data_IF_557970839522
#
_entry.id   IF_557970839522
#
_cell.length_a   1.000
_cell.length_b   1.000
_cell.length_c   1.000
_cell.angle_alpha   90.00
_cell.angle_beta   90.00
_cell.angle_gamma   90.00
#
_symmetry.space_group_name_H-M   'P 1'
#
loop_
_entity.id
_entity.type
_entity.pdbx_description
1 polymer ?
#
# COMPACT_ATOMS: atom_id res chain seq x y z
N UNK A 1 9.99 23.45 -1.04
CA UNK A 1 9.80 22.15 -2.03
C UNK A 1 8.88 21.93 -3.08
N UNK A 2 8.88 22.67 -3.89
CA UNK A 2 8.33 22.34 -5.07
C UNK A 2 7.74 21.10 -5.51
N UNK A 3 7.00 20.85 -4.96
CA UNK A 3 6.05 19.20 -5.71
C UNK A 3 5.48 19.32 -6.46
N UNK A 4 5.89 18.18 -7.61
CA UNK A 4 5.74 18.46 -8.83
C UNK A 4 4.18 18.21 -9.34
N UNK A 5 3.36 19.06 -10.48
CA UNK A 5 1.96 18.89 -10.36
C UNK A 5 1.94 17.37 -10.78
N UNK A 6 0.42 16.61 -10.41
CA UNK A 6 0.28 14.98 -10.93
C UNK A 6 0.05 15.61 -12.48
N UNK A 7 0.73 14.37 -13.13
CA UNK A 7 0.03 14.54 -14.41
C UNK A 7 -0.91 13.64 -14.80
N UNK A 8 -2.09 14.78 -15.59
CA UNK A 8 -3.24 13.98 -15.67
C UNK A 8 -3.11 12.79 -16.29
N UNK A 9 -4.39 11.95 -16.49
CA UNK A 9 -4.66 10.79 -17.29
C UNK A 9 -5.40 11.39 -18.50
N UNK A 10 -5.01 10.06 -19.95
CA UNK A 10 -5.32 10.37 -20.34
C UNK A 10 -6.91 10.37 -20.87
N UNK A 11 -7.83 10.11 -20.28
CA UNK A 11 -9.15 10.48 -19.87
C UNK A 11 -9.24 11.58 -19.18
N UNK A 12 -9.01 11.99 -18.15
CA UNK A 12 -8.76 13.58 -17.60
C UNK A 12 -8.61 14.64 -18.85
N UNK A 13 -7.56 14.31 -19.72
CA UNK A 13 -7.63 15.09 -20.99
C UNK A 13 -8.54 15.84 -21.65
N UNK A 14 -9.18 14.15 -22.24
CA UNK A 14 -10.14 14.13 -22.92
C UNK A 14 -11.40 15.43 -22.50
N UNK A 15 -11.79 15.09 -21.38
CA UNK A 15 -12.51 15.28 -20.41
C UNK A 15 -12.59 16.74 -20.05
N UNK A 16 -11.30 17.19 -19.94
CA UNK A 16 -10.76 18.88 -19.74
C UNK A 16 -11.07 19.24 -21.27
N UNK A 17 -10.56 18.80 -22.56
CA UNK A 17 -10.75 19.17 -23.97
C UNK A 17 -12.11 19.29 -24.18
N UNK A 18 -12.79 18.33 -23.34
CA UNK A 18 -14.19 17.99 -24.03
C UNK A 18 -15.41 19.36 -23.27
N UNK A 19 -14.58 19.24 -22.25
CA UNK A 19 -14.78 21.18 -21.56
C UNK A 19 -15.06 22.06 -21.83
N UNK A 20 -13.81 22.10 -22.24
CA UNK A 20 -13.29 23.52 -22.90
C UNK A 20 -13.85 23.90 -24.28
N UNK A 21 -13.92 23.00 -25.12
CA UNK A 21 -14.71 22.86 -26.33
C UNK A 21 -15.95 23.61 -26.48
N UNK A 22 -16.77 22.77 -25.11
CA UNK A 22 -18.40 23.10 -24.91
C UNK A 22 -18.49 24.69 -24.09
N UNK A 23 -17.31 25.07 -23.27
CA UNK A 23 -17.00 26.29 -23.58
C UNK A 23 -16.92 27.27 -24.36
N UNK A 24 -16.37 27.03 -25.46
CA UNK A 24 -15.85 27.94 -26.11
C UNK A 24 -17.08 27.84 -27.35
N UNK A 25 -17.78 27.08 -27.56
CA UNK A 25 -18.64 26.78 -28.00
C UNK A 25 -20.20 27.78 -27.54
N UNK A 26 -20.04 27.70 -26.42
CA UNK A 26 -21.02 28.33 -25.89
C UNK A 26 -21.21 30.10 -25.80
N UNK A 27 -19.80 30.09 -25.34
CA UNK A 27 -18.99 31.82 -25.43
C UNK A 27 -19.38 32.19 -26.99
N UNK A 28 -18.53 31.01 -28.13
CA UNK A 28 -19.16 31.63 -29.25
C UNK A 28 -20.62 31.96 -29.79
N UNK A 29 -21.51 31.43 -29.24
CA UNK A 29 -22.85 31.76 -29.93
C UNK A 29 -23.14 32.70 -28.70
N UNK A 30 -23.03 32.95 -27.65
CA UNK A 30 -23.04 34.35 -26.74
C UNK A 30 -22.99 35.55 -27.16
N UNK A 31 -21.57 35.44 -27.70
CA UNK A 31 -21.35 36.60 -28.64
C UNK A 31 -22.31 36.87 -30.03
N UNK A 32 -22.71 35.61 -30.59
CA UNK A 32 -23.27 36.01 -31.45
C UNK A 32 -25.05 36.33 -30.94
N UNK A 33 -25.47 36.02 -30.46
CA UNK A 33 -26.76 35.79 -29.72
C UNK A 33 -26.89 37.02 -28.80
N UNK A 34 -26.40 37.55 -28.22
CA UNK A 34 -26.26 38.26 -27.14
C UNK A 34 -26.16 37.80 -25.51
N UNK A 35 -25.39 38.07 -24.61
CA UNK A 35 -25.55 37.74 -23.40
C UNK A 35 -26.85 37.10 -22.77
N UNK A 36 -27.05 35.67 -22.26
CA UNK A 36 -28.12 35.16 -21.82
C UNK A 36 -27.59 34.79 -19.84
N UNK A 37 -28.06 35.02 -19.35
CA UNK A 37 -28.09 34.41 -17.65
C UNK A 37 -27.51 33.10 -17.92
N UNK A 38 -27.93 32.32 -18.83
CA UNK A 38 -27.94 30.99 -18.45
C UNK A 38 -26.70 30.54 -19.20
N UNK A 39 -26.18 31.31 -20.27
CA UNK A 39 -24.69 31.41 -20.50
C UNK A 39 -23.50 31.04 -19.34
N UNK A 40 -23.91 32.20 -18.49
CA UNK A 40 -22.86 32.36 -17.47
C UNK A 40 -22.75 31.80 -16.12
N UNK A 41 -24.32 30.75 -15.78
CA UNK A 41 -24.08 29.66 -14.84
C UNK A 41 -23.40 28.49 -15.87
N UNK A 42 -23.43 28.35 -17.01
CA UNK A 42 -22.74 27.43 -17.68
C UNK A 42 -21.32 27.57 -17.81
N UNK A 43 -20.87 28.47 -17.90
CA UNK A 43 -19.58 29.10 -17.87
C UNK A 43 -19.03 28.86 -16.62
N UNK A 44 -19.59 29.68 -15.90
CA UNK A 44 -19.10 29.06 -14.32
C UNK A 44 -19.42 28.16 -13.84
N UNK A 45 -20.42 26.94 -14.23
CA UNK A 45 -19.78 25.31 -13.83
C UNK A 45 -18.92 24.52 -14.44
N UNK A 46 -18.35 25.17 -15.91
CA UNK A 46 -17.27 24.44 -16.45
C UNK A 46 -16.11 24.84 -15.94
N UNK A 47 -16.02 26.24 -15.83
CA UNK A 47 -14.81 26.60 -15.21
C UNK A 47 -14.41 26.41 -13.63
N UNK A 48 -15.80 26.03 -12.71
CA UNK A 48 -15.47 25.00 -11.45
C UNK A 48 -15.28 23.61 -12.00
N UNK A 49 -15.88 23.04 -12.78
CA UNK A 49 -15.30 21.72 -13.05
C UNK A 49 -13.93 21.17 -13.72
N UNK A 50 -13.67 22.63 -14.55
CA UNK A 50 -11.95 22.34 -14.93
C UNK A 50 -11.13 22.37 -13.69
N UNK A 51 -11.44 23.34 -13.07
CA UNK A 51 -10.61 23.50 -11.35
C UNK A 51 -10.60 22.54 -10.77
N UNK A 52 -12.22 21.74 -10.65
CA UNK A 52 -11.78 20.19 -9.71
C UNK A 52 -11.00 19.51 -10.32
N UNK A 53 -11.15 19.23 -11.85
CA UNK A 53 -10.53 17.98 -12.59
C UNK A 53 -9.09 18.21 -12.70
N UNK A 54 -8.64 19.85 -13.11
CA UNK A 54 -7.04 20.35 -13.06
C UNK A 54 -6.33 20.87 -11.91
N UNK A 55 -7.12 20.86 -11.24
CA UNK A 55 -7.04 21.43 -9.65
C UNK A 55 -6.12 20.19 -8.96
N UNK A 56 -4.83 20.21 -8.63
CA UNK A 56 -3.69 19.56 -7.95
C UNK A 56 -3.85 20.39 -6.95
N UNK A 57 -3.79 19.34 -5.66
CA UNK A 57 -3.55 20.49 -4.07
C UNK A 57 -2.49 19.15 -3.77
N UNK A 58 -1.32 19.64 -2.85
CA UNK A 58 -0.35 18.65 -2.59
C UNK A 58 0.28 17.50 -3.37
N UNK A 59 0.56 17.76 -4.54
CA UNK A 59 0.44 16.21 -5.67
C UNK A 59 -0.54 15.11 -5.50
N UNK A 60 -1.88 15.97 -5.46
CA UNK A 60 -2.90 14.82 -5.64
C UNK A 60 -4.04 15.62 -6.08
N UNK A 61 -5.22 14.96 -6.76
CA UNK A 61 -6.12 15.52 -7.52
C UNK A 61 -7.04 16.32 -6.48
N UNK A 62 -7.57 17.18 -6.71
CA UNK A 62 -9.27 17.47 -5.66
C UNK A 62 -10.10 16.66 -6.04
N UNK A 63 -10.59 15.51 -6.92
CA UNK A 63 -11.58 15.09 -7.34
C UNK A 63 -10.89 13.71 -6.15
N UNK A 64 -9.49 13.02 -6.28
CA UNK A 64 -9.57 12.14 -5.14
C UNK A 64 -9.28 12.64 -3.77
N UNK A 65 -9.16 13.44 -3.33
CA UNK A 65 -9.47 14.16 -2.17
C UNK A 65 -10.95 14.07 -1.89
N UNK A 66 -11.73 14.54 -2.78
CA UNK A 66 -12.95 14.74 -2.64
C UNK A 66 -13.32 12.85 -2.35
N UNK A 67 -13.18 12.16 -3.05
CA UNK A 67 -13.60 10.33 -3.12
C UNK A 67 -13.23 9.98 -1.50
N UNK A 68 -12.18 10.31 -1.19
CA UNK A 68 -11.50 9.87 0.06
C UNK A 68 -12.68 10.46 1.10
N UNK A 69 -12.21 11.86 1.43
CA UNK A 69 -13.87 12.12 2.29
C UNK A 69 -15.16 11.28 2.03
N UNK A 70 -15.92 11.14 1.18
CA UNK A 70 -16.88 10.41 1.09
C UNK A 70 -16.73 8.97 1.33
N UNK A 71 -15.40 8.41 1.03
CA UNK A 71 -15.43 7.15 1.21
C UNK A 71 -15.39 7.22 2.76
N UNK A 72 -14.22 8.10 3.61
CA UNK A 72 -13.96 8.29 5.01
C UNK A 72 -15.57 7.91 5.98
N UNK A 73 -16.38 9.43 4.89
CA UNK A 73 -17.95 9.06 5.70
C UNK A 73 -18.60 8.24 5.48
N UNK A 74 -18.38 7.34 4.47
CA UNK A 74 -19.46 6.58 4.25
C UNK A 74 -18.91 5.35 5.15
N UNK A 75 -17.67 5.15 5.30
CA UNK A 75 -16.58 3.87 6.50
C UNK A 75 -17.86 4.05 7.92
N UNK A 76 -17.13 5.67 8.35
CA UNK A 76 -17.73 5.92 9.17
C UNK A 76 -19.42 5.71 9.63
N UNK A 77 -19.90 6.20 9.06
CA UNK A 77 -21.48 5.99 8.77
C UNK A 77 -21.74 4.43 8.83
N UNK A 78 -21.20 3.44 8.32
CA UNK A 78 -21.32 1.71 8.34
C UNK A 78 -20.74 1.36 9.87
N UNK A 79 -20.27 2.26 10.62
CA UNK A 79 -19.94 1.75 11.99
C UNK A 79 -19.03 0.83 12.34
N UNK A 80 -18.12 1.21 12.88
CA UNK A 80 -17.24 -0.27 13.82
C UNK A 80 -18.09 -1.79 14.11
N UNK A 81 -18.32 -2.19 13.24
CA UNK A 81 -19.03 -3.08 13.31
C UNK A 81 -18.11 -4.72 12.74
N UNK A 82 -17.21 -4.09 13.11
CA UNK A 82 -15.71 -5.41 13.09
C UNK A 82 -15.64 -6.45 14.21
N UNK A 83 -16.68 -6.57 14.45
CA UNK A 83 -16.39 -7.99 15.49
C UNK A 83 -17.36 -8.80 15.51
N UNK A 84 -17.62 -9.67 13.90
CA UNK A 84 -17.74 -10.70 13.29
C UNK A 84 -17.57 -10.87 12.01
N UNK A 85 -16.83 -11.96 12.34
CA UNK A 85 -16.73 -13.08 10.60
C UNK A 85 -14.87 -12.07 10.96
N UNK A 86 -14.05 -12.68 11.15
CA UNK A 86 -13.52 -14.12 11.05
C UNK A 86 -14.55 -15.02 9.60
N UNK A 87 -13.51 -14.58 8.71
CA UNK A 87 -13.63 -14.35 7.15
C UNK A 87 -14.35 -13.38 6.73
N UNK A 88 -13.45 -12.36 6.02
CA UNK A 88 -14.34 -11.22 4.91
C UNK A 88 -13.51 -12.32 3.93
N UNK A 89 -14.51 -12.73 3.59
CA UNK A 89 -14.95 -13.18 2.03
C UNK A 89 -14.16 -12.34 0.93
N UNK A 90 -12.72 -12.59 0.19
CA UNK A 90 -12.04 -11.91 0.01
C UNK A 90 -13.08 -11.50 -1.27
N UNK A 91 -13.80 -10.08 -2.03
CA UNK A 91 -14.28 -9.52 -3.12
C UNK A 91 -13.71 -10.46 -4.46
N UNK A 92 -14.60 -11.49 -4.80
CA UNK A 92 -14.62 -11.90 -6.50
C UNK A 92 -13.44 -12.29 -7.40
N UNK A 93 -11.99 -11.66 -6.88
CA UNK A 93 -10.51 -11.47 -7.60
C UNK A 93 -9.58 -12.13 -6.87
N UNK A 94 -9.99 -12.55 -5.21
CA UNK A 94 -8.78 -13.50 -4.21
C UNK A 94 -8.76 -15.01 -4.77
N UNK A 95 -9.64 -15.91 -5.09
CA UNK A 95 -9.10 -16.79 -5.08
C UNK A 95 -7.64 -17.61 -5.82
N UNK A 96 -7.08 -16.46 -6.68
CA UNK A 96 -6.07 -16.56 -6.83
C UNK A 96 -4.50 -16.41 -6.54
N UNK A 97 -4.68 -15.88 -5.35
CA UNK A 97 -3.59 -15.42 -4.70
C UNK A 97 -3.64 -16.42 -3.27
N UNK A 98 -2.24 -16.56 -2.62
CA UNK A 98 -2.17 -16.84 -1.09
C UNK A 98 -1.15 -16.41 -1.43
N UNK A 99 -1.40 -15.92 0.20
CA UNK A 99 -0.48 -15.43 0.77
C UNK A 99 0.44 -16.31 2.36
N UNK A 100 1.58 -16.75 2.26
CA UNK A 100 2.40 -17.33 3.44
C UNK A 100 3.42 -16.67 4.26
N UNK A 101 3.51 -16.22 5.39
CA UNK A 101 4.50 -15.81 6.08
C UNK A 101 5.24 -16.49 7.25
N UNK A 102 6.51 -16.40 7.24
CA UNK A 102 7.23 -16.83 8.14
C UNK A 102 8.08 -15.90 9.37
N UNK A 103 8.25 -16.10 10.41
CA UNK A 103 8.79 -15.18 11.32
C UNK A 103 10.41 -15.34 11.49
N UNK A 104 11.08 -14.27 11.24
CA UNK A 104 12.84 -14.18 11.68
C UNK A 104 12.63 -13.39 13.08
N UNK A 105 13.87 -13.89 13.80
CA UNK A 105 14.12 -13.11 14.65
C UNK A 105 15.89 -12.65 14.65
N UNK A 106 15.68 -11.43 14.86
CA UNK A 106 17.22 -10.90 14.59
C UNK A 106 18.33 -11.37 15.46
N UNK A 107 19.36 -11.74 14.91
CA UNK A 107 20.67 -12.46 15.43
C UNK A 107 21.04 -11.20 16.74
N UNK A 108 21.96 -12.08 17.66
CA UNK A 108 22.59 -11.29 18.60
C UNK A 108 23.16 -9.99 17.97
N UNK A 109 22.58 -8.66 19.09
CA UNK A 109 23.31 -7.68 18.31
C UNK A 109 23.21 -6.97 17.29
N UNK A 110 21.98 -7.35 16.50
CA UNK A 110 21.55 -7.01 15.03
C UNK A 110 21.35 -5.64 15.40
N UNK A 111 21.63 -4.46 15.38
CA UNK A 111 21.40 -2.80 15.67
C UNK A 111 20.88 -2.21 14.16
N UNK A 112 21.36 -2.84 13.15
CA UNK A 112 20.58 -2.41 11.55
C UNK A 112 19.83 -3.48 11.02
N UNK A 113 19.04 -3.15 10.02
CA UNK A 113 18.06 -3.84 9.56
C UNK A 113 18.68 -4.64 7.82
N UNK A 114 20.21 -4.48 8.33
CA UNK A 114 20.43 -5.02 7.08
C UNK A 114 21.07 -6.91 7.67
N UNK A 115 20.99 -6.97 8.36
CA UNK A 115 20.94 -8.28 8.64
C UNK A 115 20.05 -9.09 8.53
N UNK A 116 19.36 -9.11 7.70
CA UNK A 116 18.53 -10.20 6.53
C UNK A 116 19.28 -9.97 5.36
N UNK A 117 19.14 -11.32 4.42
CA UNK A 117 19.96 -11.56 3.16
C UNK A 117 18.68 -11.26 2.00
N UNK A 118 18.58 -9.69 1.69
CA UNK A 118 17.58 -9.18 0.90
C UNK A 118 17.54 -10.15 -0.31
N UNK A 119 18.66 -9.92 -1.05
CA UNK A 119 19.26 -10.84 -1.86
C UNK A 119 18.06 -12.57 -2.27
N UNK A 120 18.71 -13.00 -1.11
CA UNK A 120 18.17 -14.45 -0.93
C UNK A 120 16.54 -14.56 -0.70
N UNK A 121 16.20 -13.56 0.08
CA UNK A 121 14.60 -13.58 -0.29
C UNK A 121 14.51 -12.65 -1.38
N UNK A 122 14.88 -12.04 -2.42
CA UNK A 122 14.09 -11.22 -3.31
C UNK A 122 14.24 -12.38 -4.35
N UNK A 123 15.45 -13.28 -4.32
CA UNK A 123 15.44 -14.26 -5.14
C UNK A 123 13.95 -15.92 -5.21
N UNK A 124 13.23 -15.19 -4.05
CA UNK A 124 12.27 -16.17 -4.03
C UNK A 124 10.80 -15.69 -4.83
N UNK A 125 11.10 -14.39 -5.71
CA UNK A 125 10.24 -13.72 -6.78
C UNK A 125 10.63 -15.00 -7.69
N UNK A 126 11.38 -15.63 -8.57
CA UNK A 126 11.24 -17.22 -9.42
C UNK A 126 11.99 -17.83 -8.73
N UNK A 127 12.17 -19.04 -8.04
CA UNK A 127 13.06 -19.83 -7.07
C UNK A 127 12.27 -21.22 -7.43
N UNK A 128 12.97 -22.70 -7.55
CA UNK A 128 12.73 -23.53 -8.07
C UNK A 128 11.25 -24.29 -8.53
N UNK A 129 10.91 -23.42 -9.52
CA UNK A 129 9.59 -23.40 -10.56
C UNK A 129 8.64 -22.62 -9.91
N UNK A 130 8.37 -22.13 -8.71
CA UNK A 130 7.82 -21.10 -8.30
C UNK A 130 7.67 -19.68 -8.33
N UNK A 131 6.76 -19.08 -9.05
CA UNK A 131 6.36 -17.71 -8.93
C UNK A 131 6.35 -17.18 -7.85
N UNK A 132 6.20 -16.10 -7.48
CA UNK A 132 5.81 -15.23 -6.62
C UNK A 132 5.04 -14.14 -6.99
N UNK A 133 4.14 -13.50 -7.36
CA UNK A 133 3.65 -12.33 -7.52
C UNK A 133 4.35 -11.24 -6.81
N UNK A 134 4.87 -11.09 -5.50
CA UNK A 134 5.38 -10.69 -4.20
C UNK A 134 6.25 -11.11 -3.53
N UNK A 135 7.51 -10.91 -3.36
CA UNK A 135 7.99 -11.18 -1.57
C UNK A 135 7.76 -9.68 -1.18
N UNK A 136 7.54 -10.32 -0.10
CA UNK A 136 7.59 -8.85 1.53
C UNK A 136 8.33 -9.64 2.32
N UNK A 137 9.17 -8.19 2.71
CA UNK A 137 9.59 -8.10 4.24
C UNK A 137 9.45 -7.10 4.70
N UNK A 138 8.41 -7.06 5.93
CA UNK A 138 8.41 -6.15 7.18
C UNK A 138 8.77 -6.62 8.22
N UNK A 139 9.82 -5.30 8.72
CA UNK A 139 10.37 -5.11 9.80
C UNK A 139 9.34 -4.31 10.82
N UNK A 140 9.04 -4.87 12.60
CA UNK A 140 8.37 -4.46 13.28
C UNK A 140 9.65 -3.88 14.07
N UNK A 141 9.71 -2.64 14.32
CA UNK A 141 10.31 -2.44 15.80
C UNK A 141 9.28 -1.76 16.64
N UNK A 142 9.66 -1.96 17.67
CA UNK A 142 8.46 -2.02 18.59
C UNK A 142 9.55 -1.30 20.36
N UNK A 143 9.08 -0.65 20.41
CA UNK A 143 9.89 -0.20 21.74
C UNK A 143 9.44 -1.55 23.27
N UNK A 144 8.65 -2.00 23.07
CA UNK A 144 8.11 -2.87 24.01
C UNK A 144 8.53 -4.29 23.64
N UNK A 145 8.46 -4.81 22.61
CA UNK A 145 8.72 -6.34 22.01
C UNK A 145 10.03 -5.94 21.52
N UNK A 146 10.50 -5.58 21.18
CA UNK A 146 12.08 -5.07 20.37
C UNK A 146 11.85 -5.19 18.91
N UNK A 147 12.93 -5.95 18.32
CA UNK A 147 12.82 -6.02 16.74
C UNK A 147 12.25 -7.66 16.18
N UNK A 148 11.33 -7.22 15.44
CA UNK A 148 11.22 -8.57 14.45
C UNK A 148 11.02 -8.63 12.86
N UNK A 149 11.23 -9.38 12.25
CA UNK A 149 10.88 -9.67 10.67
C UNK A 149 9.88 -10.17 10.42
N UNK A 150 9.00 -9.70 9.43
CA UNK A 150 8.03 -10.85 8.47
C UNK A 150 8.35 -11.12 7.26
N UNK A 151 8.82 -12.40 6.78
CA UNK A 151 9.10 -12.65 4.81
C UNK A 151 7.70 -13.19 4.78
N UNK A 152 7.04 -12.46 4.22
CA UNK A 152 5.83 -12.91 3.31
C UNK A 152 5.98 -13.36 2.03
N UNK A 153 5.53 -14.50 1.32
CA UNK A 153 5.61 -14.71 -0.18
C UNK A 153 4.10 -14.92 -0.66
N UNK A 154 3.72 -14.27 -1.75
CA UNK A 154 2.17 -13.88 -2.44
C UNK A 154 2.77 -14.93 -3.59
N UNK A 155 1.73 -15.76 -3.61
CA UNK A 155 1.71 -17.03 -4.83
C UNK A 155 0.53 -16.59 -5.51
N UNK A 156 0.83 -16.26 -6.67
CA UNK A 156 -0.70 -16.63 -7.34
C UNK A 156 -0.71 -17.60 -8.35
N UNK A 157 -1.73 -18.21 -8.59
CA UNK A 157 -1.86 -19.36 -9.58
C UNK A 157 -1.74 -19.45 -10.65
N UNK A 158 -2.16 -17.85 -11.37
CA UNK A 158 -2.22 -17.42 -13.04
C UNK A 158 -0.53 -17.56 -13.42
N UNK A 159 0.25 -17.88 -12.53
CA UNK A 159 1.77 -16.90 -12.97
C UNK A 159 2.31 -18.77 -12.47
N UNK A 160 1.53 -19.58 -11.90
CA UNK A 160 1.72 -21.08 -11.71
C UNK A 160 1.06 -21.89 -12.00
N UNK A 161 0.10 -21.52 -13.21
CA UNK A 161 -1.12 -22.59 -13.32
C UNK A 161 -0.39 -23.91 -14.16
N UNK A 162 0.28 -24.07 -15.12
CA UNK A 162 1.08 -25.07 -15.62
C UNK A 162 1.93 -26.16 -14.55
N UNK A 163 2.01 -25.47 -13.80
CA UNK A 163 3.08 -26.06 -11.90
C UNK A 163 1.92 -26.91 -11.59
N UNK A 164 0.41 -26.29 -11.28
CA UNK A 164 -0.30 -26.65 -10.33
C UNK A 164 -0.90 -27.72 -11.14
N UNK A 165 -1.64 -27.37 -12.34
CA UNK A 165 -1.83 -28.41 -13.38
C UNK A 165 -1.14 -30.06 -13.16
N UNK A 166 0.33 -29.97 -13.52
CA UNK A 166 0.68 -30.81 -12.93
C UNK A 166 0.92 -31.84 -11.62
N UNK A 167 0.59 -31.22 -10.84
CA UNK A 167 0.47 -32.04 -9.69
C UNK A 167 -0.92 -32.71 -9.59
N UNK A 168 -2.18 -31.58 -9.57
CA UNK A 168 -3.52 -32.11 -9.08
C UNK A 168 -4.39 -31.82 -10.37
N UNK A 169 -5.62 -32.32 -10.92
CA UNK A 169 -6.85 -31.25 -11.00
C UNK A 169 -7.82 -30.40 -10.10
N UNK A 170 -7.16 -31.06 -9.00
CA UNK A 170 -7.40 -29.90 -7.19
C UNK A 170 -6.02 -29.01 -7.47
N UNK A 171 -6.19 -27.90 -8.02
CA UNK A 171 -5.04 -26.78 -7.84
C UNK A 171 -5.05 -26.66 -6.71
N UNK A 172 -3.16 -27.17 -6.28
CA UNK A 172 -3.12 -26.96 -5.10
C UNK A 172 -2.35 -26.24 -4.07
N UNK A 173 -2.85 -24.83 -4.54
CA UNK A 173 -1.83 -23.23 -4.33
C UNK A 173 -1.30 -23.16 -3.36
N UNK A 174 -2.28 -23.59 -2.23
CA UNK A 174 -2.40 -23.19 -0.67
C UNK A 174 -1.02 -24.32 -0.25
N UNK A 175 -1.27 -25.74 -0.89
CA UNK A 175 -0.19 -26.55 -0.50
C UNK A 175 1.50 -25.92 -1.16
N UNK A 176 1.08 -25.51 -2.38
CA UNK A 176 2.39 -25.21 -2.84
C UNK A 176 3.28 -23.78 -2.55
N UNK A 177 1.75 -22.86 -1.52
CA UNK A 177 2.61 -21.66 -0.84
C UNK A 177 3.38 -22.76 0.20
N UNK A 178 2.93 -23.15 1.09
CA UNK A 178 3.14 -23.74 2.08
C UNK A 178 4.79 -24.27 2.43
N UNK A 179 4.90 -25.30 0.83
CA UNK A 179 5.88 -25.73 0.48
C UNK A 179 7.09 -24.98 0.75
N UNK A 180 6.65 -23.70 -0.40
CA UNK A 180 7.78 -22.45 -0.51
C UNK A 180 7.97 -22.25 0.63
N UNK A 181 7.48 -21.68 1.43
CA UNK A 181 7.48 -21.15 3.37
C UNK A 181 7.99 -22.09 3.37
N UNK A 182 8.33 -23.14 3.60
CA UNK A 182 9.02 -24.36 4.53
C UNK A 182 10.32 -24.46 4.18
N UNK A 183 10.35 -24.30 2.49
CA UNK A 183 11.92 -24.36 2.09
C UNK A 183 12.61 -23.06 2.46
N UNK A 184 11.85 -21.88 2.40
CA UNK A 184 12.51 -20.87 2.93
C UNK A 184 13.20 -20.89 4.02
N UNK A 185 12.30 -21.00 5.10
CA UNK A 185 13.17 -21.48 6.25
C UNK A 185 13.52 -21.85 6.82
N UNK A 186 13.91 -23.23 5.98
CA UNK A 186 15.09 -24.15 6.08
C UNK A 186 16.25 -23.75 5.57
N UNK A 187 16.07 -22.87 4.63
CA UNK A 187 17.55 -22.19 4.12
C UNK A 187 17.74 -20.95 4.50
N UNK A 188 16.84 -20.17 5.50
CA UNK A 188 17.26 -19.31 6.78
C UNK A 188 17.86 -19.23 7.69
N UNK A 189 17.66 -20.85 8.11
CA UNK A 189 18.28 -21.56 9.03
C UNK A 189 19.71 -22.16 8.92
N UNK A 190 19.55 -22.41 7.40
CA UNK A 190 21.26 -22.99 7.16
C UNK A 190 21.79 -21.81 7.25
N UNK A 191 21.63 -20.53 6.90
CA UNK A 191 22.35 -18.97 6.72
C UNK A 191 22.43 -18.68 8.36
N UNK A 192 21.91 -19.65 9.05
CA UNK A 192 22.01 -19.07 10.50
C UNK A 192 21.25 -18.29 11.42
N UNK A 193 19.53 -18.24 10.05
CA UNK A 193 18.88 -17.49 11.40
C UNK A 193 18.01 -17.75 12.08
N UNK A 194 17.27 -17.53 13.25
CA UNK A 194 16.25 -18.19 13.76
C UNK A 194 14.71 -17.92 13.26
N UNK A 195 14.46 -18.37 12.09
CA UNK A 195 13.28 -18.45 11.45
C UNK A 195 11.87 -19.79 11.44
N UNK A 196 10.95 -18.99 11.84
CA UNK A 196 9.80 -20.06 12.51
C UNK A 196 8.88 -19.57 11.77
N UNK A 197 8.03 -20.93 11.89
CA UNK A 197 7.00 -20.86 10.72
C UNK A 197 5.63 -20.17 11.76
N UNK A 198 5.34 -19.22 11.47
CA UNK A 198 4.19 -18.79 11.91
C UNK A 198 2.59 -18.71 11.46
N UNK A 199 1.41 -18.90 12.28
CA UNK A 199 0.50 -19.61 11.55
C UNK A 199 -0.96 -17.98 11.87
N UNK A 200 -0.42 -17.16 12.78
CA UNK A 200 -1.13 -15.90 12.73
C UNK A 200 -0.02 -14.79 12.72
N UNK A 201 -0.17 -13.33 11.85
CA UNK A 201 -0.04 -12.57 12.01
C UNK A 201 -0.27 -11.14 12.52
N UNK A 202 1.20 -10.63 13.15
CA UNK A 202 0.63 -9.74 14.20
C UNK A 202 -0.41 -8.70 13.99
N UNK A 203 -1.25 -8.01 14.16
CA UNK A 203 -1.95 -7.22 14.22
C UNK A 203 -1.64 -5.90 13.82
N UNK A 204 -1.85 -5.09 13.03
CA UNK A 204 -1.33 -3.42 12.59
C UNK A 204 -1.99 -2.83 13.36
N UNK A 205 -3.89 -3.14 13.42
CA UNK A 205 -4.86 -2.19 14.12
C UNK A 205 -5.61 -3.18 14.74
N UNK A 206 -6.43 -2.63 15.64
CA UNK A 206 -7.52 -3.43 16.57
C UNK A 206 -8.43 -3.47 16.14
N UNK A 207 -8.99 -2.44 16.79
CA UNK A 207 -10.24 -1.78 16.16
C UNK A 207 -10.80 -0.51 15.95
N UNK A 208 -9.34 0.38 15.55
CA UNK A 208 -9.21 1.92 15.26
C UNK A 208 -10.09 2.66 14.09
N UNK A 209 -10.87 3.68 14.48
CA UNK A 209 -11.80 4.52 13.85
C UNK A 209 -10.40 5.36 12.75
N UNK A 210 -10.52 5.43 11.70
CA UNK A 210 -10.14 5.94 10.35
C UNK A 210 -10.58 7.56 10.54
N UNK A 211 -9.50 8.46 10.28
CA UNK A 211 -9.38 9.97 10.33
C UNK A 211 -8.62 10.30 9.24
N UNK A 212 -8.86 11.59 8.82
CA UNK A 212 -7.88 12.17 7.44
C UNK A 212 -6.05 12.02 7.85
N UNK A 213 -5.55 11.95 8.98
CA UNK A 213 -4.20 11.77 9.59
C UNK A 213 -3.97 10.09 9.86
N UNK A 214 -5.11 9.45 10.07
CA UNK A 214 -4.04 7.91 10.51
C UNK A 214 -5.50 6.98 11.05
N UNK A 215 -5.14 6.26 11.44
CA UNK A 215 -6.71 5.26 12.59
C UNK A 215 -6.45 5.65 13.64
N UNK A 216 -7.46 6.11 14.41
CA UNK A 216 -7.30 5.96 16.05
C UNK A 216 -7.24 5.16 16.88
N UNK A 217 -6.49 4.27 17.34
CA UNK A 217 -6.72 3.21 18.32
C UNK A 217 -6.33 3.13 19.21
N UNK A 218 -7.04 3.34 20.19
CA UNK A 218 -7.15 3.67 21.66
C UNK A 218 -6.70 4.89 21.73
N UNK A 219 -5.42 5.22 22.63
CA UNK A 219 -4.50 6.80 23.12
C UNK A 219 -3.92 6.72 21.75
N UNK A 220 -3.40 6.09 21.02
CA UNK A 220 -2.52 6.00 19.49
C UNK A 220 -3.38 6.29 18.39
N UNK A 221 -2.28 6.72 17.61
CA UNK A 221 -2.65 6.89 16.34
C UNK A 221 -2.06 5.70 15.50
N UNK A 222 -2.84 5.15 14.37
CA UNK A 222 -1.45 4.41 13.43
C UNK A 222 -1.65 4.80 12.26
N UNK A 223 -0.52 5.50 11.35
CA UNK A 223 -0.65 6.12 9.99
C UNK A 223 -0.04 5.46 9.16
N UNK A 224 -0.09 5.30 8.01
CA UNK A 224 0.62 4.45 7.22
C UNK A 224 1.28 5.42 5.87
N UNK A 225 2.23 4.95 5.36
CA UNK A 225 2.86 6.44 4.72
C UNK A 225 3.69 5.62 3.64
N UNK A 226 3.91 6.29 2.43
CA UNK A 226 4.38 5.46 1.07
C UNK A 226 5.81 6.26 1.85
N UNK A 227 7.15 5.19 1.16
CA UNK A 227 8.80 6.04 1.11
C UNK A 227 9.01 6.04 -0.01
N UNK A 228 9.63 7.23 -0.63
CA UNK A 228 10.16 7.16 -1.78
C UNK A 228 11.36 6.52 -2.17
N UNK A 229 11.65 6.15 -3.09
CA UNK A 229 12.87 4.89 -3.15
C UNK A 229 13.84 6.01 -3.74
N UNK A 230 13.61 6.96 -4.57
CA UNK A 230 14.46 7.64 -5.24
C UNK A 230 15.20 8.35 -4.51
N UNK A 231 16.85 8.20 -4.47
CA UNK A 231 18.14 9.07 -4.07
C UNK A 231 18.43 8.12 -2.69
N UNK A 232 19.12 8.15 -2.02
CA UNK A 232 19.14 7.40 -0.98
C UNK A 232 18.57 7.05 0.26
N UNK A 233 18.15 5.79 -0.04
CA UNK A 233 16.95 4.72 0.60
C UNK A 233 17.28 4.35 2.17
N UNK A 234 18.80 4.46 1.69
CA UNK A 234 19.18 3.66 3.16
C UNK A 234 19.51 4.40 4.59
N UNK A 235 19.67 6.01 4.14
CA UNK A 235 19.82 6.73 4.97
C UNK A 235 18.40 7.09 5.65
N UNK A 236 17.27 7.71 4.92
CA UNK A 236 15.61 6.95 4.64
C UNK A 236 15.10 6.34 5.91
N UNK A 237 15.45 4.92 5.57
CA UNK A 237 15.13 3.72 6.14
C UNK A 237 15.94 4.27 7.63
N UNK A 238 17.04 4.64 7.81
CA UNK A 238 17.42 4.46 8.99
C UNK A 238 16.83 5.81 9.99
N UNK A 239 16.25 7.07 9.38
CA UNK A 239 16.05 7.94 10.08
C UNK A 239 14.20 7.40 10.26
N UNK A 240 13.72 6.39 9.79
CA UNK A 240 12.13 6.38 9.81
C UNK A 240 12.58 5.08 11.10
N UNK A 241 13.64 4.64 10.90
CA UNK A 241 13.85 3.19 12.37
C UNK A 241 13.83 4.59 13.14
N UNK A 242 14.75 5.78 13.67
CA UNK A 242 14.88 6.53 14.75
C UNK A 242 14.41 6.81 14.94
N UNK A 243 12.71 7.50 14.50
CA UNK A 243 11.92 8.12 14.75
C UNK A 243 11.21 7.49 16.05
N UNK A 244 10.90 8.42 16.51
CA UNK A 244 10.90 8.23 18.12
C UNK A 244 8.95 7.62 18.23
N UNK A 245 8.32 6.75 17.52
CA UNK A 245 7.30 6.17 17.67
C UNK A 245 7.33 5.49 18.62
N UNK A 246 5.75 4.75 18.80
CA UNK A 246 6.38 3.45 19.76
C UNK A 246 6.07 2.08 19.02
N UNK A 247 5.45 1.88 17.64
CA UNK A 247 5.92 1.02 16.72
C UNK A 247 6.39 1.74 15.40
N UNK A 248 6.92 1.03 14.67
CA UNK A 248 7.44 1.19 13.44
C UNK A 248 7.16 -0.04 12.88
N UNK A 249 6.26 0.06 11.53
CA UNK A 249 6.57 -0.92 11.01
C UNK A 249 7.23 -0.60 9.93
N UNK A 250 8.20 -1.11 8.92
CA UNK A 250 8.77 -1.26 7.48
C UNK A 250 8.84 -1.84 6.77
N UNK A 251 8.24 -1.63 5.71
CA UNK A 251 7.76 -3.06 4.92
C UNK A 251 8.10 -2.69 3.68
N UNK A 252 9.37 -3.68 2.55
CA UNK A 252 10.03 -4.01 1.48
C UNK A 252 8.75 -4.98 0.88
N UNK A 253 8.91 -4.85 -0.53
CA UNK A 253 7.71 -5.63 -1.20
C UNK A 253 8.92 -5.16 -2.74
N UNK A 254 9.04 -6.48 -2.63
CA UNK A 254 9.90 -6.81 -4.18
C UNK A 254 8.89 -7.64 -5.27
N UNK A 255 8.85 -7.21 -6.49
CA UNK A 255 8.02 -7.33 -7.66
C UNK A 255 8.73 -7.74 -8.56
N UNK A 256 7.70 -8.55 -9.55
CA UNK A 256 8.44 -9.17 -11.41
C UNK A 256 9.19 -10.05 -11.04
N UNK A 257 9.84 -9.54 -12.01
CA UNK A 257 11.31 -10.67 -12.32
C UNK A 257 12.19 -10.79 -11.19
N UNK A 258 12.98 -11.56 -10.63
CA UNK A 258 14.29 -11.52 -9.51
C UNK A 258 15.50 -11.09 -10.81
N UNK A 259 15.30 -10.64 -12.19
CA UNK A 259 16.71 -10.08 -13.09
C UNK A 259 16.24 -8.23 -13.27
N UNK A 260 14.87 -8.17 -13.05
CA UNK A 260 14.40 -6.87 -13.02
C UNK A 260 13.19 -6.46 -11.59
N UNK A 261 13.82 -7.04 -10.59
CA UNK A 261 12.67 -6.42 -9.36
C UNK A 261 12.83 -5.07 -9.20
N UNK A 262 11.23 -5.22 -8.98
CA UNK A 262 11.14 -3.37 -8.56
C UNK A 262 10.80 -3.45 -6.89
N UNK A 263 11.35 -2.84 -6.63
CA UNK A 263 11.08 -2.21 -5.23
C UNK A 263 10.28 -1.75 -4.56
N UNK A 264 9.09 -1.59 -3.89
CA UNK A 264 8.37 -0.78 -3.38
C UNK A 264 8.34 -0.65 -1.57
N UNK A 265 8.29 0.50 -1.23
CA UNK A 265 8.79 0.94 0.21
C UNK A 265 7.60 2.02 1.03
N UNK A 266 6.80 0.73 2.22
CA UNK A 266 5.81 1.69 2.87
C UNK A 266 6.48 1.24 4.51
N UNK A 267 5.41 2.86 4.93
CA UNK A 267 5.86 2.37 6.54
C UNK A 267 4.34 2.55 7.12
N UNK A 268 4.76 1.95 8.71
CA UNK A 268 3.65 2.56 9.24
C UNK A 268 4.20 2.85 10.98
N UNK A 269 3.55 4.32 10.94
CA UNK A 269 4.05 4.64 12.58
C UNK A 269 2.97 4.93 13.37
N UNK A 270 3.06 3.76 14.92
CA UNK A 270 2.13 3.95 16.04
C UNK A 270 2.64 5.09 16.65
N UNK A 271 1.82 6.16 16.98
CA UNK A 271 2.10 7.35 18.11
C UNK A 271 0.97 7.91 19.01
N UNK A 272 1.06 7.95 19.65
CA UNK A 272 0.05 9.05 20.68
C UNK A 272 0.37 10.32 20.01
N UNK A 273 -0.53 11.02 20.25
CA UNK A 273 -1.15 12.52 19.93
C UNK A 273 -0.86 13.26 17.96
N UNK A 274 -0.35 13.71 17.94
CA UNK A 274 -0.58 14.73 16.26
C UNK A 274 1.10 14.41 15.84
N UNK A 275 1.25 14.28 14.29
CA UNK A 275 2.80 13.61 13.96
C UNK A 275 3.22 15.37 13.59
N UNK A 276 3.93 15.77 14.57
CA UNK A 276 4.13 17.38 14.35
C UNK A 276 5.51 17.23 12.88
N UNK A 277 6.33 16.39 12.94
CA UNK A 277 7.78 16.38 11.93
C UNK A 277 7.51 15.04 11.80
N UNK A 278 7.57 14.77 10.42
CA UNK A 278 7.88 13.10 9.52
C UNK A 278 9.22 12.96 9.11
N UNK A 279 9.98 12.49 9.07
CA UNK A 279 11.06 11.79 8.22
C UNK A 279 10.86 12.43 6.82
N UNK A 280 12.09 13.15 6.35
CA UNK A 280 11.52 13.57 4.77
C UNK A 280 11.53 12.48 3.80
N UNK A 281 11.00 12.65 2.98
CA UNK A 281 10.32 11.71 1.85
C UNK A 281 9.43 10.73 2.48
N UNK A 282 8.55 10.82 2.98
CA UNK A 282 7.22 10.05 3.60
C UNK A 282 6.01 10.75 3.09
N UNK A 283 5.62 10.06 2.19
CA UNK A 283 3.92 10.85 2.16
C UNK A 283 2.57 9.62 2.45
N UNK A 284 2.27 10.65 3.28
CA UNK A 284 1.10 10.19 4.13
C UNK A 284 -0.20 9.79 2.84
N UNK A 285 -0.84 8.45 3.70
CA UNK A 285 -1.84 8.05 2.78
C UNK A 285 -3.14 8.89 3.46
N UNK A 286 -2.90 10.07 3.13
CA UNK A 286 -4.27 10.63 3.74
C UNK A 286 -5.75 10.47 3.28
N UNK A 287 -6.61 10.69 4.11
CA UNK A 287 -7.79 9.59 4.15
C UNK A 287 -8.13 7.98 3.91
N UNK A 288 -6.68 7.13 3.49
CA UNK A 288 -6.78 5.71 3.06
C UNK A 288 -5.91 5.16 3.71
N UNK A 289 -5.94 5.81 5.38
CA UNK A 289 -5.12 4.83 6.32
C UNK A 289 -5.02 3.11 6.41
N UNK A 290 -6.81 2.86 6.62
CA UNK A 290 -7.26 1.75 6.83
C UNK A 290 -6.77 0.98 5.69
N UNK A 291 -7.37 0.98 4.75
CA UNK A 291 -7.02 -0.01 3.50
C UNK A 291 -5.41 0.20 2.97
N UNK A 292 -5.06 1.18 3.44
CA UNK A 292 -3.34 0.74 3.03
C UNK A 292 -2.81 0.48 4.31
N UNK A 293 -3.33 0.61 5.71
CA UNK A 293 -2.67 -0.59 6.62
C UNK A 293 -2.96 -2.25 6.66
N UNK A 294 -4.02 -1.94 6.09
CA UNK A 294 -4.69 -3.78 5.98
C UNK A 294 -3.79 -4.48 4.45
N UNK A 295 -2.92 -3.37 3.27
CA UNK A 295 -2.35 -4.06 2.52
C UNK A 295 -0.84 -3.99 2.99
N UNK A 296 -0.40 -3.38 4.19
CA UNK A 296 0.72 -3.21 4.96
C UNK A 296 0.87 -4.28 5.38
N UNK A 297 -0.32 -5.15 6.02
CA UNK A 297 -0.36 -6.51 6.78
C UNK A 297 0.53 -7.37 6.72
N UNK A 298 0.83 -8.45 7.23
CA UNK A 298 2.00 -9.64 6.89
C UNK A 298 1.33 -10.90 6.20
N UNK A 299 0.00 -10.74 6.22
CA UNK A 299 -1.30 -11.59 6.00
C UNK A 299 -1.98 -11.15 4.42
N UNK A 300 -1.68 -10.01 4.13
CA UNK A 300 -1.91 -9.72 2.90
C UNK A 300 -1.85 -9.94 1.49
N UNK A 301 -2.88 -10.33 0.69
CA UNK A 301 -2.56 -11.10 -0.48
C UNK A 301 -2.43 -9.58 -1.73
N UNK A 302 -2.74 -8.64 -0.90
CA UNK A 302 -2.19 -7.07 -1.90
C UNK A 302 -1.19 -6.87 -2.08
N UNK A 303 -0.54 -6.01 -3.21
CA UNK A 303 0.28 -5.58 -3.35
C UNK A 303 0.65 -4.01 -3.01
N UNK A 304 1.71 -4.09 -2.43
CA UNK A 304 1.81 -2.52 -1.72
C UNK A 304 1.55 -1.02 -3.01
N UNK A 305 2.19 -1.84 -4.40
CA UNK A 305 2.16 -1.28 -5.83
C UNK A 305 0.18 -0.22 -5.54
N UNK A 306 -0.52 -1.20 -5.21
CA UNK A 306 -1.90 -0.95 -4.91
C UNK A 306 -1.69 0.53 -3.99
N UNK A 307 -1.59 0.03 -2.96
CA UNK A 307 -1.60 1.69 -1.92
C UNK A 307 -1.24 2.65 -2.15
N UNK A 308 -0.05 2.67 -3.24
CA UNK A 308 0.35 4.09 -3.84
C UNK A 308 -1.17 4.54 -5.07
N UNK A 309 -1.58 3.49 -5.31
CA UNK A 309 -3.26 4.48 -6.24
C UNK A 309 -4.21 4.48 -5.63
N UNK A 310 -4.35 4.29 -4.25
CA UNK A 310 -5.17 5.12 -3.25
C UNK A 310 -5.41 6.41 -2.89
#
# INVERSE_FOLDING_TARGET
MSIAPAKPSRARATLALALVFAAVLVGADSLRTGWRPSAGWFLGAVAVLLALVLGSWGGTHVTQILRRRIALSSRAKRGVSAEAEGSAKPEAGSSSRVAVFVRVEPPAGAESRNWLPLELIASYLDRYGVRCAAVRVAFRRSRRYGQEAWITLVVDATENLAALEARSARIPLHELAEATRRRLAAQLREEGFAAEHADTAPKLVWAGSEDWNGVVDGEERVAAYAVSTGGDLDARLAEIAAYPAQETWTVLEFTGSPASATLTVACALRKQGVVELLPAGLQPHRGAHLPALAILAPDSTALLSTAASL
#
